data_IF_351807095053
#
_entry.id   IF_351807095053
#
_cell.length_a   1.000
_cell.length_b   1.000
_cell.length_c   1.000
_cell.angle_alpha   90.00
_cell.angle_beta   90.00
_cell.angle_gamma   90.00
#
_symmetry.space_group_name_H-M   'P 1'
#
loop_
_entity.id
_entity.type
_entity.pdbx_description
1 polymer ?
#
# COMPACT_ATOMS: atom_id res chain seq x y z
N UNK A 1 29.05 8.91 -8.87
CA UNK A 1 27.81 8.60 -8.87
C UNK A 1 27.26 9.79 -8.25
N UNK A 2 25.86 9.95 -8.86
CA UNK A 2 24.75 11.12 -7.77
C UNK A 2 24.15 10.38 -7.36
N UNK A 3 23.90 10.86 -6.21
CA UNK A 3 22.91 10.09 -5.16
C UNK A 3 21.63 9.69 -5.48
N UNK A 4 20.83 8.66 -5.51
CA UNK A 4 19.10 8.61 -5.67
C UNK A 4 18.58 9.39 -5.80
N UNK A 5 17.64 10.38 -6.21
CA UNK A 5 16.37 10.83 -5.29
C UNK A 5 15.66 10.13 -4.52
N UNK A 6 15.20 11.25 -3.74
CA UNK A 6 14.28 10.39 -2.42
C UNK A 6 12.99 10.92 -2.57
N UNK A 7 12.10 10.05 -2.37
CA UNK A 7 10.89 10.27 -1.92
C UNK A 7 10.07 9.70 -1.09
N UNK A 8 9.47 10.33 -0.32
CA UNK A 8 9.28 10.26 0.92
C UNK A 8 7.93 9.94 1.55
N UNK A 9 7.24 8.99 2.16
CA UNK A 9 5.89 8.69 2.94
C UNK A 9 5.91 8.76 3.96
N UNK A 10 5.18 9.44 4.74
CA UNK A 10 5.17 9.88 6.02
C UNK A 10 3.48 9.52 6.41
N UNK A 11 3.67 8.52 7.25
CA UNK A 11 2.89 7.51 8.27
C UNK A 11 1.89 8.14 9.16
N UNK A 12 1.75 9.21 9.25
CA UNK A 12 1.33 10.09 10.32
C UNK A 12 0.51 10.92 9.48
N UNK A 13 0.22 11.03 8.05
CA UNK A 13 -0.94 11.37 7.15
C UNK A 13 -1.73 11.01 6.71
N UNK A 14 -2.01 9.28 7.35
CA UNK A 14 -3.08 8.61 7.01
C UNK A 14 -3.23 8.02 8.12
N UNK A 15 -4.81 7.42 8.39
CA UNK A 15 -4.77 6.57 9.37
C UNK A 15 -5.67 5.32 9.02
N UNK A 16 -5.87 4.77 7.95
CA UNK A 16 -6.42 4.10 7.21
C UNK A 16 -5.57 3.45 5.63
N UNK A 17 -5.83 2.34 5.10
CA UNK A 17 -5.75 2.31 3.21
C UNK A 17 -5.99 2.85 2.45
N UNK A 18 -7.25 3.67 2.13
CA UNK A 18 -7.68 4.74 1.64
C UNK A 18 -6.47 6.05 1.61
N UNK A 19 -6.41 6.59 3.09
CA UNK A 19 -5.55 7.57 3.40
C UNK A 19 -4.24 7.57 3.08
N UNK A 20 -4.22 5.88 2.81
CA UNK A 20 -2.65 5.43 2.49
C UNK A 20 -1.78 5.71 1.12
N UNK A 21 -3.41 5.15 0.81
CA UNK A 21 -3.61 5.58 -1.16
C UNK A 21 -3.21 6.88 -1.73
N UNK A 22 -4.00 7.61 -1.10
CA UNK A 22 -3.69 9.17 -1.25
C UNK A 22 -2.18 9.90 -0.83
N UNK A 23 -1.49 9.36 0.22
CA UNK A 23 -0.37 9.07 0.43
C UNK A 23 0.74 8.90 -0.81
N UNK A 24 0.34 8.34 -0.85
CA UNK A 24 1.20 7.29 -2.61
C UNK A 24 0.61 8.46 -3.73
N UNK A 25 -0.09 8.52 -4.03
CA UNK A 25 -1.04 9.63 -5.04
C UNK A 25 0.14 10.67 -4.98
N UNK A 26 -0.36 11.43 -3.81
CA UNK A 26 0.93 12.79 -3.17
C UNK A 26 2.06 13.00 -3.37
N UNK A 27 2.65 11.50 -3.53
CA UNK A 27 4.63 11.70 -3.27
C UNK A 27 5.05 10.34 -4.16
N UNK A 28 4.36 9.78 -4.78
CA UNK A 28 4.87 8.96 -6.15
C UNK A 28 4.27 8.80 -7.30
N UNK A 29 3.44 9.57 -7.35
CA UNK A 29 2.77 9.85 -8.75
C UNK A 29 1.63 10.58 -8.66
N UNK A 30 2.15 11.89 -8.51
CA UNK A 30 1.26 13.19 -7.99
C UNK A 30 0.41 13.49 -9.76
N UNK A 31 -1.18 13.31 -9.48
CA UNK A 31 -1.55 13.84 -11.15
C UNK A 31 -2.26 12.84 -11.75
N UNK A 32 -1.48 11.12 -11.23
CA UNK A 32 -1.63 9.94 -11.74
C UNK A 32 -3.04 9.57 -11.51
N UNK A 33 -3.78 8.66 -12.43
CA UNK A 33 -4.92 7.62 -11.92
C UNK A 33 -4.56 6.72 -11.81
N UNK A 34 -4.69 5.40 -10.46
CA UNK A 34 -3.96 4.53 -10.83
C UNK A 34 -4.91 3.51 -10.07
N UNK A 35 -4.50 2.16 -9.86
CA UNK A 35 -5.44 0.99 -9.67
C UNK A 35 -5.51 1.17 -7.95
N UNK A 36 -4.93 2.33 -7.29
CA UNK A 36 -5.37 1.87 -5.35
C UNK A 36 -5.22 0.79 -4.99
N UNK A 37 -4.62 -0.30 -5.27
CA UNK A 37 -4.38 -1.67 -4.69
C UNK A 37 -2.49 -2.10 -4.68
N UNK A 38 -2.38 -2.99 -3.95
CA UNK A 38 -1.04 -3.85 -3.73
C UNK A 38 0.03 -3.54 -4.89
N UNK A 39 -0.78 -4.51 -6.50
CA UNK A 39 -0.17 -5.17 -7.36
C UNK A 39 0.45 -3.15 -8.02
N UNK A 40 -0.58 -2.55 -8.10
CA UNK A 40 -0.53 -1.02 -8.56
C UNK A 40 0.45 -0.46 -7.74
N UNK A 41 0.59 -0.69 -6.64
CA UNK A 41 1.84 0.03 -5.54
C UNK A 41 2.64 -0.49 -5.89
N UNK A 42 2.98 -1.72 -6.27
CA UNK A 42 4.22 -2.45 -6.37
C UNK A 42 4.63 -2.41 -7.74
N UNK A 43 3.81 -2.14 -8.76
CA UNK A 43 3.91 -1.74 -10.08
C UNK A 43 5.10 0.04 -9.89
N UNK A 44 4.46 0.98 -9.35
CA UNK A 44 5.15 1.90 -8.99
C UNK A 44 6.06 2.17 -8.73
N UNK A 45 6.55 1.05 -7.42
CA UNK A 45 7.65 0.68 -6.89
C UNK A 45 9.09 0.47 -7.91
N UNK A 46 8.63 0.16 -8.86
CA UNK A 46 9.43 -0.87 -9.84
C UNK A 46 9.69 0.63 -11.13
N UNK A 47 9.18 1.82 -11.03
CA UNK A 47 9.18 3.13 -11.57
C UNK A 47 8.52 2.78 -13.07
N UNK A 48 8.73 4.10 -13.69
CA UNK A 48 8.28 3.92 -14.91
C UNK A 48 7.14 5.01 -15.61
N UNK A 49 6.59 5.57 -14.06
CA UNK A 49 4.69 5.92 -14.46
C UNK A 49 5.67 7.66 -13.98
N UNK A 50 6.52 8.61 -13.90
CA UNK A 50 6.50 9.23 -13.44
C UNK A 50 7.58 9.72 -12.44
N UNK A 51 8.00 8.58 -11.52
CA UNK A 51 8.95 8.32 -10.56
C UNK A 51 9.89 8.68 -11.33
N UNK A 52 11.06 8.55 -10.43
CA UNK A 52 12.41 9.27 -10.90
C UNK A 52 13.16 8.45 -11.75
N UNK A 53 13.61 8.94 -12.69
CA UNK A 53 14.41 8.15 -13.72
C UNK A 53 15.87 7.60 -13.35
N UNK A 54 16.29 6.17 -13.68
CA UNK A 54 17.18 5.88 -12.61
C UNK A 54 17.03 4.79 -11.48
N UNK A 55 15.85 5.18 -10.69
CA UNK A 55 15.40 4.27 -9.89
C UNK A 55 15.18 5.85 -8.48
N UNK A 56 14.92 5.11 -7.33
CA UNK A 56 14.68 6.17 -6.21
C UNK A 56 14.78 5.79 -5.08
N UNK A 57 15.02 6.08 -3.54
CA UNK A 57 15.46 6.27 -2.02
C UNK A 57 14.05 6.26 -2.08
N UNK A 58 13.14 4.89 -1.81
CA UNK A 58 11.42 5.13 -0.76
C UNK A 58 12.17 5.67 0.96
N UNK A 59 12.19 6.25 1.35
CA UNK A 59 12.02 6.80 2.63
C UNK A 59 10.51 6.81 3.32
N UNK A 60 10.64 5.55 4.32
CA UNK A 60 9.53 5.72 5.22
C UNK A 60 9.06 6.43 6.86
N UNK A 61 8.91 7.51 6.72
CA UNK A 61 8.92 7.96 8.09
C UNK A 61 7.59 7.94 8.64
N UNK A 62 7.87 7.92 10.49
CA UNK A 62 6.70 7.78 11.06
C UNK A 62 6.45 6.18 10.36
N UNK A 63 6.98 5.19 10.54
CA UNK A 63 6.03 3.89 10.17
C UNK A 63 5.97 3.43 11.25
N UNK A 64 5.86 3.56 12.43
CA UNK A 64 4.78 3.28 13.49
C UNK A 64 3.44 3.63 13.51
N UNK A 65 3.18 4.79 13.18
CA UNK A 65 2.17 5.20 13.08
C UNK A 65 1.43 4.36 11.46
N UNK A 66 2.02 4.12 10.43
CA UNK A 66 1.31 2.87 9.57
C UNK A 66 1.48 2.01 9.71
N UNK A 67 2.10 1.15 10.91
CA UNK A 67 1.84 0.22 11.48
C UNK A 67 0.51 -0.02 12.44
N UNK A 68 0.11 1.46 12.99
CA UNK A 68 -1.38 1.08 13.36
C UNK A 68 -2.15 1.44 12.50
N UNK A 69 -2.23 2.29 11.94
CA UNK A 69 -3.46 2.58 10.81
C UNK A 69 -3.80 1.10 9.97
N UNK A 70 -1.96 0.49 8.77
CA UNK A 70 -2.40 -0.29 8.28
C UNK A 70 -2.49 -2.01 9.27
N UNK A 71 -2.30 -1.94 10.15
CA UNK A 71 -2.48 -2.96 11.03
C UNK A 71 -3.72 -4.48 10.92
N UNK A 72 -3.54 -5.43 11.84
CA UNK A 72 -4.38 -6.68 11.45
C UNK A 72 -5.98 -5.85 11.11
N UNK A 73 -6.02 -5.24 12.05
CA UNK A 73 -7.50 -5.00 11.77
C UNK A 73 -7.95 -4.21 10.61
N UNK A 74 -7.23 -3.08 10.35
CA UNK A 74 -7.60 -2.45 8.76
C UNK A 74 -7.19 -3.68 7.61
N UNK A 75 -6.37 -4.60 7.49
CA UNK A 75 -6.02 -5.28 7.06
C UNK A 75 -7.72 -6.89 6.62
N UNK A 76 -7.64 -6.74 7.88
CA UNK A 76 -9.21 -7.44 8.06
C UNK A 76 -10.40 -6.80 7.30
N UNK A 77 -10.13 -5.71 7.57
CA UNK A 77 -11.28 -5.15 6.32
C UNK A 77 -11.29 -4.75 5.38
N UNK A 78 -10.05 -5.22 4.57
CA UNK A 78 -10.21 -5.07 3.20
C UNK A 78 -9.97 -6.74 2.87
N UNK A 79 -9.45 -7.64 3.52
CA UNK A 79 -9.66 -8.84 3.02
C UNK A 79 -11.02 -9.12 3.06
N UNK A 80 -12.26 -8.85 4.20
CA UNK A 80 -13.60 -9.20 3.99
C UNK A 80 -13.97 -8.39 2.44
N UNK A 81 -13.93 -7.09 2.48
CA UNK A 81 -14.06 -6.63 0.87
C UNK A 81 -13.57 -7.45 0.14
N UNK A 82 -12.54 -8.02 -0.03
CA UNK A 82 -11.83 -8.53 -1.07
C UNK A 82 -12.26 -10.15 -1.48
N UNK A 83 -12.71 -10.82 -0.08
CA UNK A 83 -13.49 -12.08 -0.04
C UNK A 83 -14.83 -12.02 -1.35
N UNK A 84 -15.98 -10.65 -0.96
CA UNK A 84 -17.28 -10.51 -1.64
C UNK A 84 -16.83 -10.17 -3.24
N UNK A 85 -15.43 -9.99 -3.51
CA UNK A 85 -15.16 -9.76 -4.97
C UNK A 85 -14.41 -10.84 -5.70
N UNK A 86 -13.42 -11.48 -4.93
CA UNK A 86 -12.81 -11.93 -5.03
C UNK A 86 -12.88 -13.17 -6.53
N UNK A 87 -12.76 -13.68 -7.38
CA UNK A 87 -12.71 -15.02 -8.07
C UNK A 87 -13.11 -16.09 -7.16
N UNK A 88 -13.94 -17.11 -7.67
CA UNK A 88 -14.45 -18.63 -6.23
C UNK A 88 -12.87 -18.95 -5.57
N UNK A 89 -12.40 -19.28 -6.70
CA UNK A 89 -10.69 -19.85 -6.78
C UNK A 89 -10.12 -19.31 -5.43
N UNK A 90 -10.04 -18.00 -5.42
CA UNK A 90 -9.35 -17.50 -4.12
C UNK A 90 -10.20 -17.30 -3.29
N UNK A 91 -11.40 -17.33 -2.88
CA UNK A 91 -11.77 -17.59 -1.70
C UNK A 91 -11.47 -18.42 -0.68
N UNK A 92 -10.88 -19.40 -0.67
CA UNK A 92 -9.66 -20.43 0.14
C UNK A 92 -9.09 -19.46 0.97
N UNK A 93 -7.95 -18.52 -0.10
CA UNK A 93 -6.80 -18.32 0.52
C UNK A 93 -7.14 -16.74 1.24
N UNK A 94 -7.96 -16.32 0.60
CA UNK A 94 -8.64 -14.68 1.17
C UNK A 94 -9.33 -15.09 2.46
N UNK A 95 -9.81 -16.25 2.78
CA UNK A 95 -10.77 -16.62 4.26
C UNK A 95 -9.36 -16.94 4.84
N UNK A 96 -8.44 -17.84 4.59
CA UNK A 96 -7.57 -18.12 5.46
C UNK A 96 -6.58 -16.87 6.03
N UNK A 97 -6.16 -16.07 4.74
CA UNK A 97 -5.97 -14.53 5.64
C UNK A 97 -6.44 -14.15 6.44
N UNK A 98 -7.59 -13.95 6.26
CA UNK A 98 -8.75 -13.30 7.35
C UNK A 98 -8.85 -13.51 8.31
N UNK A 99 -8.59 -14.64 8.60
CA UNK A 99 -8.73 -15.72 9.99
C UNK A 99 -7.13 -15.18 10.66
N UNK A 100 -6.32 -14.79 9.76
CA UNK A 100 -5.01 -14.87 10.47
C UNK A 100 -4.65 -13.58 10.97
N UNK A 101 -5.64 -12.30 9.76
CA UNK A 101 -5.32 -10.93 10.49
C UNK A 101 -5.95 -10.47 11.33
N UNK A 102 -7.42 -11.64 12.03
CA UNK A 102 -8.85 -11.46 12.98
C UNK A 102 -7.55 -11.60 14.66
N UNK A 103 -6.66 -13.17 14.03
CA UNK A 103 -5.90 -13.49 15.02
C UNK A 103 -4.62 -12.47 15.09
N UNK A 104 -3.80 -11.01 14.93
CA UNK A 104 -3.10 -10.90 14.69
C UNK A 104 -1.87 -11.60 15.12
N UNK A 105 -1.84 -12.29 13.52
CA UNK A 105 -1.28 -13.56 12.50
C UNK A 105 -0.45 -12.08 11.90
#
# INVERSE_FOLDING_TARGET
>A
MTPLPVVEIDGARFTDLEGFWDEVSRQLIPGAVWGRNLDAFNDILRGGFGTPEGGFVLRWTDSRQSRLALGHEETARWLERTLERCHPSNRPDIRADLEAARAGL
#
